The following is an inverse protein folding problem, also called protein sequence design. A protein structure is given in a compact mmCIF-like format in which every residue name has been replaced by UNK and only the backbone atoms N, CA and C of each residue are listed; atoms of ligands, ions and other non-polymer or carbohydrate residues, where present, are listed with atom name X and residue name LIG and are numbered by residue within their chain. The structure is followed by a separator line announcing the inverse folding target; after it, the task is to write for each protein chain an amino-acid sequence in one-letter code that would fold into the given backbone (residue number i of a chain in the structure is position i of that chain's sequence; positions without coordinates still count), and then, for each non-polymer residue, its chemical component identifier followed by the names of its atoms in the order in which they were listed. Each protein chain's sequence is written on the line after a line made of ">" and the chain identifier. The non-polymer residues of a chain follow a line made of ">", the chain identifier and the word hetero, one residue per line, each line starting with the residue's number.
data_IF_734142672190
#
_entry.id   IF_734142672190
#
_cell.length_a   1.000
_cell.length_b   1.000
_cell.length_c   1.000
_cell.angle_alpha   90.00
_cell.angle_beta   90.00
_cell.angle_gamma   90.00
#
_symmetry.space_group_name_H-M   'P 1'
#
loop_
_entity.id
_entity.type
_entity.pdbx_description
1 polymer ?
#
# COMPACT_ATOMS: atom_id res chain seq x y z
N UNK A 1 -12.61 2.67 13.43
CA UNK A 1 -13.26 2.94 11.99
C UNK A 1 -12.10 3.05 10.79
N UNK A 2 -11.51 4.58 11.49
CA UNK A 2 -10.53 5.15 10.06
C UNK A 2 -9.05 4.38 10.09
N UNK A 3 -8.83 3.49 10.94
CA UNK A 3 -7.41 2.45 10.99
C UNK A 3 -8.02 1.24 9.83
N UNK A 4 -9.31 0.32 9.76
CA UNK A 4 -9.44 -0.51 9.39
C UNK A 4 -10.23 -0.20 7.93
N UNK A 5 -10.86 0.95 7.88
CA UNK A 5 -11.02 1.74 6.52
C UNK A 5 -10.14 2.26 5.81
N UNK A 6 -9.03 2.36 6.43
CA UNK A 6 -7.71 3.05 5.46
C UNK A 6 -8.27 4.41 5.03
N UNK A 7 -8.57 5.23 6.38
CA UNK A 7 -8.82 6.83 5.85
C UNK A 7 -7.90 7.55 6.26
N UNK A 8 -7.39 7.61 7.26
CA UNK A 8 -5.92 7.95 7.50
C UNK A 8 -6.31 9.36 8.52
N UNK A 9 -7.50 9.49 9.05
CA UNK A 9 -8.28 10.78 9.67
C UNK A 9 -8.38 10.23 11.20
N UNK A 10 -8.10 11.23 11.69
CA UNK A 10 -7.52 11.42 13.28
C UNK A 10 -8.06 12.21 14.23
N UNK A 11 -8.65 12.38 14.83
CA UNK A 11 -9.27 13.62 15.63
C UNK A 11 -8.15 13.71 16.93
N UNK A 12 -7.25 13.02 16.78
CA UNK A 12 -5.96 13.33 18.15
C UNK A 12 -4.60 12.76 17.54
N UNK A 13 -3.94 13.17 18.09
CA UNK A 13 -2.33 13.14 17.26
C UNK A 13 -2.16 11.27 18.36
N UNK A 14 -1.73 11.28 17.20
CA UNK A 14 -1.64 9.59 17.43
C UNK A 14 -0.19 9.09 17.97
N UNK A 15 0.54 9.86 17.95
CA UNK A 15 2.20 9.54 18.34
C UNK A 15 1.90 10.55 19.99
N UNK A 16 1.36 11.40 20.54
CA UNK A 16 1.10 11.63 21.72
C UNK A 16 0.05 11.20 22.47
N UNK A 17 -0.57 10.42 22.00
CA UNK A 17 -1.80 10.12 22.69
C UNK A 17 -1.80 8.33 22.74
N UNK A 18 -1.54 8.18 22.22
CA UNK A 18 -1.42 6.35 22.12
C UNK A 18 -0.29 5.70 22.56
N UNK A 19 -0.47 4.93 23.85
CA UNK A 19 0.68 3.99 23.86
C UNK A 19 1.10 3.07 23.07
N UNK A 20 2.04 2.61 23.31
CA UNK A 20 3.09 1.83 22.27
C UNK A 20 2.23 0.58 22.03
N UNK A 21 1.83 -0.08 22.56
CA UNK A 21 0.35 -1.00 22.73
C UNK A 21 -1.00 -0.66 21.59
N UNK A 22 -1.28 0.62 22.06
CA UNK A 22 -2.11 0.87 21.02
C UNK A 22 -1.64 1.43 19.86
N UNK A 23 -0.38 1.73 19.60
CA UNK A 23 -0.08 2.14 18.34
C UNK A 23 0.35 0.46 17.62
N UNK A 24 0.54 -1.00 18.31
CA UNK A 24 0.97 -1.85 17.82
C UNK A 24 -0.50 -2.64 17.04
N UNK A 25 -1.19 -2.09 17.94
CA UNK A 25 -3.39 -2.79 17.62
C UNK A 25 -3.64 -1.85 16.23
N UNK A 26 -3.18 0.02 16.20
CA UNK A 26 -3.44 0.60 15.41
C UNK A 26 -3.05 -0.07 13.98
N UNK A 27 -1.65 -0.39 13.87
CA UNK A 27 -0.90 -0.94 12.71
C UNK A 27 -1.06 -2.57 12.22
N UNK A 28 -1.78 -2.97 12.80
CA UNK A 28 -2.13 -4.65 12.52
C UNK A 28 -3.52 -3.83 12.10
N UNK A 29 -4.39 -2.63 12.80
CA UNK A 29 -5.88 -2.13 11.76
C UNK A 29 -5.50 -2.25 10.80
N UNK A 30 -4.71 -1.48 10.12
CA UNK A 30 -4.32 -0.83 9.22
C UNK A 30 -3.80 -1.68 8.09
N UNK A 31 -2.85 -2.66 9.02
CA UNK A 31 -2.52 -3.72 7.74
C UNK A 31 -3.99 -5.10 7.51
N UNK A 32 -4.65 -4.89 8.45
CA UNK A 32 -5.97 -5.70 7.79
C UNK A 32 -6.78 -5.71 7.55
N UNK A 33 -6.90 -3.74 6.83
CA UNK A 33 -7.65 -2.72 5.95
C UNK A 33 -7.28 -2.97 5.18
N UNK A 34 -6.04 -2.41 4.75
CA UNK A 34 -5.18 -2.19 3.44
C UNK A 34 -4.78 -3.53 2.88
N UNK A 35 -5.03 -5.05 3.35
CA UNK A 35 -5.01 -6.22 2.70
C UNK A 35 -5.88 -6.33 1.81
N UNK A 36 -7.56 -5.69 2.27
CA UNK A 36 -8.91 -5.98 1.78
C UNK A 36 -9.47 -6.69 2.18
N UNK A 37 -10.82 -6.58 1.88
CA UNK A 37 -11.83 -7.71 1.43
C UNK A 37 -11.67 -9.21 0.84
N UNK A 38 -10.85 -8.76 0.00
CA UNK A 38 -10.90 -10.04 -1.05
C UNK A 38 -9.82 -10.80 -0.25
N UNK A 39 -8.86 -10.48 -0.01
CA UNK A 39 -8.16 -11.15 0.83
C UNK A 39 -8.27 -12.15 1.91
N UNK A 40 -9.57 -11.11 2.90
CA UNK A 40 -10.37 -11.94 3.75
C UNK A 40 -11.30 -12.93 3.62
N UNK A 41 -12.09 -12.60 2.18
CA UNK A 41 -12.62 -13.54 2.01
C UNK A 41 -11.97 -14.90 1.75
N UNK A 42 -10.81 -14.57 0.69
CA UNK A 42 -9.96 -15.79 0.37
C UNK A 42 -9.42 -16.48 0.93
N UNK A 43 -9.03 -16.19 2.71
CA UNK A 43 -8.85 -16.67 3.80
C UNK A 43 -9.66 -17.45 4.65
N UNK A 44 -11.24 -16.70 4.53
CA UNK A 44 -12.54 -17.38 5.12
C UNK A 44 -12.23 -18.81 4.48
N UNK A 45 -12.52 -18.40 3.02
CA UNK A 45 -12.45 -19.66 1.87
C UNK A 45 -11.75 -21.03 2.11
N UNK A 46 -10.52 -20.73 2.49
CA UNK A 46 -9.45 -21.41 3.03
C UNK A 46 -9.79 -22.25 3.99
N UNK A 47 -10.24 -21.79 4.75
CA UNK A 47 -10.54 -21.75 6.43
C UNK A 47 -11.32 -23.07 6.23
N UNK A 48 -12.37 -22.46 5.83
CA UNK A 48 -13.89 -23.46 5.15
C UNK A 48 -13.98 -24.33 4.45
N UNK A 49 -12.93 -24.92 3.42
CA UNK A 49 -12.18 -25.53 2.61
C UNK A 49 -13.09 -26.41 2.90
N UNK A 50 -13.13 -27.64 3.91
CA UNK A 50 -13.81 -28.84 4.18
C UNK A 50 -15.30 -29.00 3.89
N UNK A 51 -15.99 -27.96 3.82
CA UNK A 51 -17.49 -28.05 4.16
C UNK A 51 -18.06 -27.12 3.19
N UNK A 52 -17.85 -26.76 1.73
CA UNK A 52 -18.13 -25.53 0.57
C UNK A 52 -18.46 -26.35 -0.82
N UNK A 53 -19.41 -26.94 -1.03
CA UNK A 53 -20.14 -27.49 -2.28
C UNK A 53 -19.33 -26.47 -3.66
N UNK A 54 -19.19 -27.57 -4.34
CA UNK A 54 -18.25 -27.62 -5.69
C UNK A 54 -18.50 -25.96 -6.41
N UNK A 55 -20.19 -25.49 -6.70
CA UNK A 55 -20.40 -24.57 -7.49
C UNK A 55 -20.11 -23.25 -6.40
N UNK A 56 -19.43 -23.26 -5.70
CA UNK A 56 -19.09 -22.05 -4.82
C UNK A 56 -17.50 -21.54 -5.31
N UNK A 57 -16.17 -23.12 -5.72
CA UNK A 57 -15.31 -22.68 -5.97
C UNK A 57 -15.03 -21.84 -7.60
N UNK A 58 -16.25 -21.92 -8.44
CA UNK A 58 -16.31 -21.41 -10.13
C UNK A 58 -16.31 -19.68 -9.45
N UNK A 59 -17.38 -19.47 -8.35
CA UNK A 59 -17.47 -17.86 -8.73
C UNK A 59 -16.66 -17.50 -7.67
N UNK A 60 -15.56 -18.19 -7.01
CA UNK A 60 -14.36 -17.41 -6.57
C UNK A 60 -13.45 -16.94 -7.26
N UNK A 61 -13.28 -18.61 -8.27
CA UNK A 61 -12.07 -18.42 -8.88
C UNK A 61 -12.23 -17.49 -10.13
N UNK A 62 -13.92 -16.92 -10.60
CA UNK A 62 -14.00 -16.57 -11.58
C UNK A 62 -13.61 -14.58 -11.07
N UNK A 63 -14.57 -14.25 -9.68
CA UNK A 63 -14.58 -12.96 -9.17
C UNK A 63 -12.87 -12.70 -9.77
N UNK A 64 -11.96 -13.95 -9.06
CA UNK A 64 -10.34 -13.51 -9.08
C UNK A 64 -9.59 -13.64 -10.37
N UNK A 65 -10.72 -13.74 -11.41
CA UNK A 65 -10.33 -13.41 -12.87
C UNK A 65 -9.30 -15.01 -12.99
N UNK A 66 -9.06 -15.35 -12.68
CA UNK A 66 -7.47 -16.66 -12.45
C UNK A 66 -8.13 -18.19 -12.74
N UNK A 67 -8.06 -18.49 -13.65
CA UNK A 67 -8.50 -20.13 -13.95
C UNK A 67 -7.09 -21.23 -13.43
N UNK A 68 -7.76 -22.29 -13.03
CA UNK A 68 -6.88 -23.31 -11.86
C UNK A 68 -5.98 -23.12 -11.00
N UNK A 69 -5.90 -22.15 -10.38
CA UNK A 69 -4.86 -21.74 -9.03
C UNK A 69 -5.54 -22.46 -7.65
N UNK A 70 -4.63 -22.86 -7.20
CA UNK A 70 -4.50 -23.22 -5.71
C UNK A 70 -4.40 -21.53 -4.79
N UNK A 71 -5.79 -21.37 -4.23
CA UNK A 71 -5.62 -19.94 -3.72
C UNK A 71 -5.23 -20.20 -2.73
N UNK A 72 -4.37 -20.83 -1.67
CA UNK A 72 -3.61 -20.91 -0.99
C UNK A 72 -2.27 -20.80 -1.21
N UNK A 73 -1.92 -20.54 -2.53
CA UNK A 73 -0.80 -20.45 -3.41
C UNK A 73 -0.62 -18.97 -3.76
N UNK A 74 -1.96 -18.83 -4.39
CA UNK A 74 -2.01 -17.79 -4.69
C UNK A 74 -1.98 -16.03 -2.78
N UNK A 75 -2.56 -16.64 -2.38
CA UNK A 75 -2.72 -15.81 -0.97
C UNK A 75 -0.71 -15.78 -0.24
N UNK A 76 -0.27 -17.03 -0.45
CA UNK A 76 1.08 -16.92 0.07
C UNK A 76 1.47 -16.32 -0.73
N UNK A 77 1.91 -16.08 -1.77
CA UNK A 77 2.75 -15.14 -3.06
C UNK A 77 1.81 -13.49 -2.71
N UNK A 78 0.51 -13.06 -2.59
CA UNK A 78 0.58 -11.92 -1.83
C UNK A 78 0.84 -11.49 -0.75
N UNK A 79 0.59 -12.49 0.06
CA UNK A 79 1.71 -11.89 2.02
C UNK A 79 2.57 -11.75 1.57
N UNK A 80 3.69 -12.75 1.08
CA UNK A 80 4.88 -12.83 0.75
C UNK A 80 5.43 -11.45 -0.07
N UNK A 81 4.46 -10.80 -1.36
CA UNK A 81 4.84 -9.55 -1.60
C UNK A 81 4.82 -8.23 -0.79
N UNK A 82 3.66 -8.46 -0.10
CA UNK A 82 3.16 -7.35 0.67
C UNK A 82 4.18 -6.97 1.86
N UNK A 83 4.25 -8.18 2.44
CA UNK A 83 5.43 -8.06 3.74
C UNK A 83 7.04 -7.66 3.43
N UNK A 84 7.09 -8.29 1.97
CA UNK A 84 8.32 -8.07 1.16
C UNK A 84 8.53 -6.36 0.68
N UNK A 85 7.95 -6.18 0.23
CA UNK A 85 7.13 -4.60 -0.29
C UNK A 85 7.84 -3.59 0.87
N UNK A 86 6.77 -4.24 1.86
CA UNK A 86 7.06 -3.12 3.13
C UNK A 86 8.07 -3.12 4.31
N UNK A 87 9.17 -4.40 4.03
CA UNK A 87 9.86 -4.62 4.61
C UNK A 87 11.44 -3.80 4.06
N UNK A 88 11.09 -3.86 2.65
CA UNK A 88 12.29 -3.14 1.79
C UNK A 88 11.96 -1.21 2.03
N UNK A 89 10.39 -0.95 1.95
CA UNK A 89 10.21 0.40 2.37
C UNK A 89 10.73 0.90 3.62
N UNK A 90 10.66 0.12 4.48
CA UNK A 90 11.19 0.48 6.20
C UNK A 90 12.68 0.07 6.22
N UNK A 91 13.67 -0.81 5.58
CA UNK A 91 14.72 -0.70 5.46
C UNK A 91 15.20 0.86 5.00
N UNK A 92 14.81 1.04 3.93
CA UNK A 92 14.95 2.57 3.03
C UNK A 92 15.05 3.55 4.07
N UNK A 93 13.79 3.86 4.75
CA UNK A 93 13.14 4.80 5.64
C UNK A 93 14.22 4.54 6.93
N UNK A 94 14.55 3.39 7.61
CA UNK A 94 16.04 3.37 8.59
C UNK A 94 16.82 3.94 8.23
N UNK A 95 17.65 3.44 7.22
CA UNK A 95 19.12 3.35 6.83
C UNK A 95 19.19 5.01 6.25
N UNK A 96 18.07 5.84 5.80
CA UNK A 96 18.32 6.96 5.11
C UNK A 96 18.19 8.02 6.56
N UNK A 97 17.22 8.21 7.81
CA UNK A 97 17.43 8.49 9.07
C UNK A 97 16.65 7.85 10.58
N UNK A 98 17.77 7.02 11.00
CA UNK A 98 17.62 6.31 11.67
C UNK A 98 17.03 6.61 13.27
N UNK A 99 17.19 7.84 12.90
CA UNK A 99 16.66 9.02 14.22
C UNK A 99 15.14 9.28 14.59
N UNK A 100 14.91 9.38 13.42
CA UNK A 100 12.97 9.70 13.05
C UNK A 100 12.38 8.59 12.61
N UNK A 101 12.73 7.96 11.42
CA UNK A 101 12.84 6.77 11.09
C UNK A 101 13.24 5.51 12.07
N UNK A 102 12.83 5.49 13.39
CA UNK A 102 13.42 4.50 14.39
C UNK A 102 12.72 2.84 14.32
N UNK A 103 13.51 1.94 14.07
CA UNK A 103 12.75 0.57 13.31
C UNK A 103 11.30 0.84 13.24
N UNK A 104 10.55 0.98 14.67
CA UNK A 104 9.30 0.93 14.75
C UNK A 104 8.60 2.00 14.17
N UNK A 105 9.33 3.09 14.18
CA UNK A 105 8.74 3.76 13.22
C UNK A 105 8.67 3.70 11.65
N UNK A 106 9.83 3.10 11.40
CA UNK A 106 10.23 2.98 9.77
C UNK A 106 9.10 1.36 9.56
N UNK A 107 8.78 0.85 9.84
CA UNK A 107 7.57 -0.23 9.80
C UNK A 107 6.25 0.20 9.85
N UNK A 108 6.17 1.13 11.02
CA UNK A 108 5.09 2.24 10.71
C UNK A 108 4.19 2.95 9.78
N UNK A 109 5.46 3.71 9.26
CA UNK A 109 4.94 4.32 8.13
C UNK A 109 5.26 3.67 6.72
N UNK A 110 5.79 2.83 6.71
CA UNK A 110 5.89 1.86 5.78
C UNK A 110 4.34 1.32 5.25
N UNK A 111 4.38 0.32 6.25
CA UNK A 111 2.87 -0.28 6.26
C UNK A 111 1.83 1.09 5.68
N UNK A 112 1.99 2.52 6.61
CA UNK A 112 0.56 3.13 6.26
C UNK A 112 0.59 3.87 4.97
N UNK A 113 2.15 3.93 4.52
CA UNK A 113 2.11 4.47 2.94
C UNK A 113 2.04 3.26 1.92
N UNK A 114 1.92 1.84 2.33
CA UNK A 114 1.76 1.01 1.04
C UNK A 114 0.43 0.52 1.22
N UNK A 115 -0.32 0.53 2.63
CA UNK A 115 -1.81 0.59 2.61
C UNK A 115 -2.89 1.43 2.49
N UNK A 116 -1.93 2.82 1.63
CA UNK A 116 -2.78 4.00 1.66
C UNK A 116 -3.35 4.78 3.07
N UNK A 117 -2.90 4.29 3.73
CA UNK A 117 -3.46 4.95 5.38
C UNK A 117 -3.16 6.42 5.78
N UNK A 118 -2.62 7.00 5.53
CA UNK A 118 -1.92 8.29 5.79
C UNK A 118 -1.48 8.32 7.44
N UNK A 119 -1.63 7.18 8.09
CA UNK A 119 -1.27 7.42 9.11
C UNK A 119 -0.07 7.91 9.41
N UNK A 120 0.39 9.01 10.39
CA UNK A 120 1.99 9.27 11.03
C UNK A 120 2.57 9.12 12.47
N UNK A 121 3.29 8.56 13.08
CA UNK A 121 3.31 8.74 14.51
C UNK A 121 4.11 10.25 14.94
N UNK A 122 4.14 11.22 14.18
CA UNK A 122 4.96 12.76 14.51
C UNK A 122 3.49 13.27 14.33
N UNK A 123 3.35 14.48 15.70
CA UNK A 123 2.34 15.19 15.57
C UNK A 123 2.39 16.67 13.79
N UNK A 124 3.34 16.97 13.43
CA UNK A 124 3.46 17.06 12.06
C UNK A 124 3.34 16.35 10.81
N UNK A 125 3.25 14.89 10.94
CA UNK A 125 3.25 13.44 10.35
C UNK A 125 4.44 13.67 9.34
N UNK A 126 4.39 13.39 8.36
CA UNK A 126 6.18 13.96 7.34
C UNK A 126 5.94 15.38 6.87
N UNK A 127 5.20 16.23 7.25
CA UNK A 127 5.82 17.47 6.78
C UNK A 127 7.40 18.42 7.10
N UNK A 128 7.79 17.31 7.59
CA UNK A 128 9.53 17.89 8.38
C UNK A 128 10.38 17.42 7.21
N UNK A 129 9.67 15.95 5.86
CA UNK A 129 10.80 16.08 5.12
C UNK A 129 9.86 16.38 3.93
N UNK A 130 8.80 17.53 3.43
CA UNK A 130 8.83 17.88 2.58
C UNK A 130 9.36 18.21 1.76
N UNK A 131 10.66 18.49 1.84
CA UNK A 131 11.44 18.73 0.54
C UNK A 131 12.34 17.51 0.35
N UNK A 132 12.59 16.95 1.12
CA UNK A 132 13.21 15.63 1.29
C UNK A 132 12.62 14.76 0.02
N UNK A 133 13.26 14.72 -1.27
CA UNK A 133 13.50 14.14 -2.53
C UNK A 133 13.52 12.10 -1.81
N UNK A 134 14.42 11.92 -1.40
CA UNK A 134 14.14 10.35 -1.00
C UNK A 134 13.39 10.14 0.05
N UNK A 135 13.13 10.65 0.79
CA UNK A 135 11.64 9.91 1.91
C UNK A 135 10.60 10.24 0.91
N UNK A 136 10.07 10.97 0.17
CA UNK A 136 8.83 11.17 -0.47
C UNK A 136 8.94 10.44 -1.59
N UNK A 137 10.17 10.25 -2.38
CA UNK A 137 10.37 8.58 -3.25
C UNK A 137 9.52 7.46 -2.90
N UNK A 138 10.48 7.43 -1.69
CA UNK A 138 10.09 6.16 -0.96
C UNK A 138 8.07 5.77 -0.58
N UNK A 139 8.19 6.68 0.31
CA UNK A 139 6.54 6.63 0.20
C UNK A 139 6.38 7.14 -0.64
N UNK A 140 5.95 7.73 -1.58
CA UNK A 140 5.43 7.62 -3.24
C UNK A 140 5.49 6.63 -4.07
N UNK A 141 6.40 6.02 -4.18
CA UNK A 141 6.64 4.56 -4.36
C UNK A 141 5.92 3.46 -3.64
N UNK A 142 5.66 3.66 -2.57
CA UNK A 142 4.86 2.71 -1.74
C UNK A 142 3.45 2.61 -1.98
N UNK A 143 2.90 4.38 -2.18
CA UNK A 143 1.46 4.42 -1.86
C UNK A 143 1.21 3.95 -3.60
N UNK A 144 2.00 4.25 -4.98
CA UNK A 144 1.97 3.55 -5.75
C UNK A 144 1.68 2.18 -6.00
N UNK A 145 2.63 1.50 -5.57
CA UNK A 145 2.60 0.22 -5.45
C UNK A 145 1.71 -0.86 -4.60
N UNK A 146 1.44 -0.21 -3.39
CA UNK A 146 -0.22 -0.50 -2.90
C UNK A 146 -1.38 -0.34 -3.31
N UNK A 147 -1.30 0.41 -4.50
CA UNK A 147 -2.39 0.95 -5.07
C UNK A 147 -2.96 0.80 -6.19
N UNK A 148 -1.37 0.28 -6.71
CA UNK A 148 -2.52 -0.73 -8.42
C UNK A 148 -2.49 -1.90 -8.34
N UNK A 149 -2.55 -2.83 -7.46
CA UNK A 149 -3.62 -3.90 -7.09
C UNK A 149 -2.85 -5.27 -6.82
N UNK A 150 -2.67 -6.15 -6.27
CA UNK A 150 -1.99 -7.61 -5.95
C UNK A 150 -1.94 -7.83 -7.49
N UNK A 151 -2.86 -8.34 -8.13
CA UNK A 151 -2.93 -8.73 -9.41
C UNK A 151 -1.78 -8.67 -10.42
N UNK A 152 -1.89 -7.26 -10.20
CA UNK A 152 -0.63 -6.48 -11.55
C UNK A 152 0.30 -6.77 -10.70
N UNK A 153 0.71 -6.71 -9.60
CA UNK A 153 2.24 -6.46 -8.45
C UNK A 153 2.65 -7.64 -8.96
N UNK A 154 2.24 -9.08 -8.72
CA UNK A 154 2.16 -10.36 -8.73
C UNK A 154 2.67 -10.45 -10.27
N UNK A 155 2.58 -9.71 -11.74
CA UNK A 155 2.52 -10.34 -12.91
C UNK A 155 3.61 -9.88 -13.02
N UNK A 156 3.70 -8.15 -12.34
CA UNK A 156 5.14 -7.44 -12.59
C UNK A 156 6.39 -7.85 -12.09
N UNK A 157 6.15 -8.58 -11.08
CA UNK A 157 7.30 -9.39 -10.15
C UNK A 157 7.58 -10.77 -10.98
N UNK A 158 6.68 -11.53 -11.17
CA UNK A 158 6.97 -12.41 -12.25
C UNK A 158 7.62 -12.30 -13.42
N UNK A 159 7.95 -11.32 -13.99
CA UNK A 159 7.99 -10.94 -15.30
C UNK A 159 9.76 -10.65 -14.38
N UNK A 160 9.84 -9.69 -13.85
CA UNK A 160 10.69 -9.22 -13.06
C UNK A 160 11.86 -10.78 -12.61
N UNK A 161 11.35 -11.78 -12.03
CA UNK A 161 12.14 -13.24 -11.11
C UNK A 161 12.29 -13.96 -12.35
N UNK A 162 11.89 -13.88 -13.93
CA UNK A 162 11.89 -14.97 -14.77
C UNK A 162 11.21 -16.19 -14.61
N UNK A 163 9.84 -15.75 -13.82
CA UNK A 163 9.25 -17.18 -13.65
C UNK A 163 9.50 -17.86 -12.64
N UNK A 164 10.08 -17.49 -11.94
CA UNK A 164 10.93 -18.64 -10.53
C UNK A 164 9.57 -18.35 -9.63
N UNK A 165 8.84 -17.74 -9.26
CA UNK A 165 7.54 -17.70 -8.15
C UNK A 165 6.18 -17.91 -8.68
N UNK A 166 6.39 -19.07 -9.77
CA UNK A 166 5.01 -19.83 -10.14
C UNK A 166 4.02 -19.86 -11.60
N UNK A 167 4.31 -18.97 -12.21
CA UNK A 167 4.12 -18.93 -13.69
C UNK A 167 4.72 -18.04 -13.96
N UNK A 168 5.00 -18.59 -15.65
CA UNK A 168 6.20 -17.73 -16.24
C UNK A 168 5.01 -16.76 -17.35
N UNK A 169 5.09 -15.87 -16.65
CA UNK A 169 4.57 -14.59 -17.16
C UNK A 169 5.86 -14.18 -18.08
N UNK A 170 5.55 -14.12 -19.81
CA UNK A 170 6.81 -13.41 -20.44
C UNK A 170 5.96 -12.15 -20.91
N UNK A 171 4.87 -11.68 -20.56
CA UNK A 171 4.10 -10.24 -20.87
C UNK A 171 2.74 -10.36 -19.86
N UNK A 172 2.69 -8.89 -19.92
CA UNK A 172 1.31 -8.20 -19.05
C UNK A 172 0.13 -8.62 -19.38
N UNK A 173 -0.56 -9.00 -18.54
CA UNK A 173 -1.80 -9.36 -19.14
C UNK A 173 -2.41 -7.98 -19.94
N UNK A 174 -3.70 -7.98 -20.77
CA UNK A 174 -4.69 -6.80 -21.07
C UNK A 174 -4.79 -5.71 -19.80
N UNK A 175 -5.30 -6.53 -19.13
CA UNK A 175 -6.42 -6.04 -17.96
C UNK A 175 -4.56 -5.48 -17.27
N UNK A 176 -3.80 -5.67 -16.68
CA UNK A 176 -2.65 -5.40 -16.07
C UNK A 176 -2.44 -3.90 -16.87
N UNK A 177 -2.10 -4.42 -18.44
CA UNK A 177 -1.45 -2.76 -19.02
C UNK A 177 -2.86 -1.91 -19.05
N UNK A 178 -3.80 -2.16 -18.67
CA UNK A 178 -4.87 -0.99 -18.77
C UNK A 178 -4.99 -0.46 -17.75
N UNK A 179 -4.60 -1.33 -15.99
CA UNK A 179 -4.70 -0.81 -15.34
C UNK A 179 -3.50 -0.06 -14.77
N UNK A 180 -2.27 -0.27 -15.31
CA UNK A 180 -1.04 0.79 -15.15
C UNK A 180 -1.27 2.12 -16.40
N UNK A 181 -1.47 1.89 -17.66
CA UNK A 181 -1.90 3.13 -18.31
C UNK A 181 -3.16 4.28 -17.50
N UNK A 182 -4.06 3.60 -17.02
CA UNK A 182 -5.03 4.73 -16.75
C UNK A 182 -4.73 5.10 -14.92
N UNK A 183 -3.94 4.51 -14.26
CA UNK A 183 -3.20 4.56 -13.19
C UNK A 183 -2.59 5.92 -13.53
N UNK A 184 -1.39 5.45 -14.52
CA UNK A 184 -0.18 6.36 -14.89
C UNK A 184 -0.99 8.00 -15.73
N UNK A 185 -1.92 7.58 -16.27
CA UNK A 185 -2.99 8.58 -16.87
C UNK A 185 -3.53 9.75 -15.82
N UNK A 186 -4.00 9.06 -14.49
CA UNK A 186 -4.23 9.57 -13.44
C UNK A 186 -3.67 10.31 -12.67
N UNK A 187 -2.39 9.59 -12.59
CA UNK A 187 -0.92 10.85 -11.54
C UNK A 187 -0.67 11.90 -12.31
N UNK A 188 -0.27 11.49 -13.84
CA UNK A 188 -0.30 12.70 -14.55
C UNK A 188 -1.14 13.83 -14.86
N UNK A 189 -2.31 13.47 -14.70
CA UNK A 189 -3.19 14.44 -14.88
C UNK A 189 -3.48 15.38 -13.84
N UNK A 190 -3.22 14.73 -12.67
CA UNK A 190 -3.83 14.70 -11.07
C UNK A 190 -2.59 16.04 -11.29
N UNK A 191 -1.48 15.68 -11.38
CA UNK A 191 -0.32 17.10 -11.21
C UNK A 191 0.34 17.52 -12.19
N UNK A 192 -0.82 17.68 -13.56
CA UNK A 192 -0.88 18.92 -14.26
C UNK A 192 -1.63 19.89 -13.72
N UNK A 193 -3.09 19.25 -12.98
CA UNK A 193 -3.92 20.27 -12.62
C UNK A 193 -3.76 20.76 -11.38
N UNK A 194 -2.84 20.16 -10.68
CA UNK A 194 -2.06 20.98 -9.35
C UNK A 194 -1.29 21.66 -9.55
N UNK A 195 -0.27 21.83 -10.55
CA UNK A 195 0.43 22.60 -11.31
C UNK A 195 0.27 23.90 -11.48
N UNK A 196 -1.39 23.55 -12.55
CA UNK A 196 -2.26 24.45 -12.86
C UNK A 196 -2.74 25.45 -11.94
N UNK A 197 -3.08 24.76 -11.26
CA UNK A 197 -3.96 25.53 -10.03
C UNK A 197 -2.88 26.20 -8.81
N UNK A 198 -1.45 25.74 -8.26
CA UNK A 198 -0.40 26.51 -7.99
C UNK A 198 -0.28 27.52 -8.65
N UNK A 199 0.12 27.46 -10.18
CA UNK A 199 0.45 28.56 -11.14
C UNK A 199 -0.50 29.64 -11.04
N UNK A 200 -1.63 29.23 -11.62
CA UNK A 200 -2.55 30.55 -11.91
C UNK A 200 -2.91 31.14 -9.75
N UNK A 201 -2.50 30.24 -9.21
CA UNK A 201 -2.98 31.17 -7.77
C UNK A 201 -1.85 32.31 -7.28
N UNK A 202 -0.80 32.07 -8.44
CA UNK A 202 0.11 33.03 -8.02
C UNK A 202 1.13 32.78 -7.19
N UNK A 203 2.16 32.54 -7.37
CA UNK A 203 3.45 32.37 -6.14
C UNK A 203 3.05 33.42 -4.99
N UNK A 204 2.04 33.40 -4.35
CA UNK A 204 2.02 34.19 -3.20
C UNK A 204 3.30 33.30 -2.07
N UNK A 205 4.47 34.00 -2.37
CA UNK A 205 5.24 33.47 -1.30
C UNK A 205 4.40 33.01 0.45
N UNK A 206 4.33 32.34 0.47
CA UNK A 206 3.79 31.73 2.03
C UNK A 206 5.34 32.24 2.73
N UNK A 207 5.25 33.26 3.49
CA UNK A 207 5.93 33.65 4.45
C UNK A 207 5.39 32.95 5.65
N UNK A 208 6.05 31.73 6.43
CA UNK A 208 5.51 30.92 7.33
C UNK A 208 6.88 32.28 8.51
N UNK A 209 5.88 33.35 8.59
CA UNK A 209 6.13 34.23 9.84
C UNK A 209 4.80 33.88 10.51
N UNK A 210 4.47 33.09 11.99
CA UNK A 210 3.79 33.94 12.68
C UNK A 210 3.27 32.55 13.57
N UNK A 211 4.19 32.31 14.65
CA UNK A 211 3.41 31.59 15.90
C UNK A 211 3.73 30.21 16.14
#
# INVERSE_FOLDING_TARGET
>A
TSAVCVTGLSPVDIGAVLSPFGKGVLLCLIQTGGLGVMTYTSIIFLLWRNNVPFNSREAVSQALLWGDFSIAAFLRQVLGLVFGIEAVAALLLWLYDPVFFYPFSAIFHSISAFCNAGFGLSTTNLALFRDDVAVNAIIAGSVILGGIGFGVLREFLGICTGGRMGAPVRRLSRFSRLVVKTSLLIIVLGWVVMFAIEFWRGSVPRTVDGC
#
